data_IF_091413417886
#
_entry.id   IF_091413417886
#
_cell.length_a   1.000
_cell.length_b   1.000
_cell.length_c   1.000
_cell.angle_alpha   90.00
_cell.angle_beta   90.00
_cell.angle_gamma   90.00
#
_symmetry.space_group_name_H-M   'P 1'
#
loop_
_entity.id
_entity.type
_entity.pdbx_description
1 polymer ?
#
# COMPACT_ATOMS: atom_id res chain seq x y z
N UNK A 1 8.69 -15.09 -7.00
CA UNK A 1 9.14 -14.02 -7.31
C UNK A 1 9.40 -13.03 -6.78
N UNK A 2 10.90 -12.62 -7.05
CA UNK A 2 11.51 -11.35 -6.13
C UNK A 2 10.86 -9.72 -6.45
N UNK A 3 11.15 -8.95 -6.06
CA UNK A 3 10.58 -7.74 -5.74
C UNK A 3 10.35 -6.80 -7.64
N UNK A 4 11.84 -7.18 -8.04
CA UNK A 4 11.55 -6.55 -9.37
C UNK A 4 10.68 -7.20 -10.30
N UNK A 5 10.72 -8.36 -10.08
CA UNK A 5 9.16 -9.34 -11.04
C UNK A 5 8.38 -8.82 -10.47
N UNK A 6 7.98 -8.69 -9.51
CA UNK A 6 6.86 -7.98 -8.97
C UNK A 6 6.27 -6.74 -8.93
N UNK A 7 7.35 -5.76 -9.24
CA UNK A 7 7.11 -4.68 -9.89
C UNK A 7 6.58 -4.30 -11.08
N UNK A 8 7.54 -5.29 -11.69
CA UNK A 8 7.01 -5.59 -13.33
C UNK A 8 5.90 -5.75 -13.84
N UNK A 9 5.46 -7.16 -12.65
CA UNK A 9 4.38 -7.82 -13.10
C UNK A 9 3.41 -6.49 -12.64
N UNK A 10 3.10 -6.18 -11.54
CA UNK A 10 2.61 -4.92 -10.84
C UNK A 10 2.06 -3.58 -12.72
N UNK A 11 3.07 -3.36 -12.66
CA UNK A 11 3.18 -1.97 -14.01
C UNK A 11 2.77 -3.16 -15.31
N UNK A 12 2.25 -4.38 -15.05
CA UNK A 12 1.42 -5.00 -16.63
C UNK A 12 0.03 -5.02 -15.97
N UNK A 13 -0.22 -5.23 -14.96
CA UNK A 13 -1.44 -5.49 -14.68
C UNK A 13 -2.70 -3.79 -14.10
N UNK A 14 -1.33 -3.09 -14.19
CA UNK A 14 -1.98 -1.23 -13.95
C UNK A 14 -2.88 -1.00 -15.36
N UNK A 15 -4.16 -1.83 -15.39
CA UNK A 15 -5.19 -1.27 -16.08
C UNK A 15 -6.25 -0.30 -15.26
N UNK A 16 -5.65 0.49 -14.46
CA UNK A 16 -7.19 1.49 -14.41
C UNK A 16 -7.16 2.79 -15.58
N UNK A 17 -8.11 3.71 -15.41
CA UNK A 17 -7.77 4.89 -16.44
C UNK A 17 -7.13 6.06 -16.40
N UNK A 18 -6.02 5.83 -16.99
CA UNK A 18 -4.73 6.76 -17.46
C UNK A 18 -5.66 7.89 -17.81
N UNK A 19 -5.40 9.11 -16.79
CA UNK A 19 -5.75 10.43 -16.65
C UNK A 19 -4.21 10.90 -16.93
N UNK A 20 -4.40 12.56 -16.61
CA UNK A 20 -2.99 13.35 -16.30
C UNK A 20 -2.40 12.65 -15.28
N UNK A 21 -1.41 12.90 -15.54
CA UNK A 21 0.01 13.03 -14.10
C UNK A 21 -0.57 13.40 -13.19
N UNK A 22 -0.90 12.68 -12.27
CA UNK A 22 -1.30 13.05 -10.87
C UNK A 22 -2.99 12.63 -10.22
N UNK A 23 -3.81 12.47 -11.88
CA UNK A 23 -5.11 11.56 -11.33
C UNK A 23 -4.98 10.81 -11.09
N UNK A 24 -4.34 9.66 -11.58
CA UNK A 24 -3.85 8.42 -11.80
C UNK A 24 -3.78 8.11 -10.07
N UNK A 25 -2.72 9.23 -9.57
CA UNK A 25 -2.55 8.67 -8.27
C UNK A 25 -3.92 9.04 -7.20
N UNK A 26 -5.11 9.78 -7.75
CA UNK A 26 -5.88 9.99 -6.67
C UNK A 26 -7.03 8.31 -6.94
N UNK A 27 -6.65 7.65 -7.98
CA UNK A 27 -7.48 6.81 -7.98
C UNK A 27 -6.76 5.35 -7.12
N UNK A 28 -5.20 5.35 -7.24
CA UNK A 28 -4.50 4.69 -6.66
C UNK A 28 -4.51 4.59 -5.14
N UNK A 29 -4.61 6.03 -4.47
CA UNK A 29 -5.00 5.89 -3.40
C UNK A 29 -6.40 5.97 -2.51
N UNK A 30 -7.85 6.07 -3.32
CA UNK A 30 -9.11 5.42 -3.26
C UNK A 30 -8.22 3.45 -2.58
N UNK A 31 -7.92 3.07 -3.95
CA UNK A 31 -7.81 1.47 -3.83
C UNK A 31 -7.05 1.44 -2.35
N UNK A 32 -5.58 1.83 -2.12
CA UNK A 32 -5.37 1.63 -0.97
C UNK A 32 -6.29 1.73 0.43
N UNK A 33 -7.08 3.03 -0.02
CA UNK A 33 -8.34 2.97 1.61
C UNK A 33 -9.28 1.90 1.55
N UNK A 34 -9.53 1.44 0.64
CA UNK A 34 -10.51 0.20 0.13
C UNK A 34 -9.78 -0.62 0.74
N UNK A 35 -8.99 -1.27 0.07
CA UNK A 35 -8.11 -2.66 0.92
C UNK A 35 -7.81 -2.19 2.16
N UNK A 36 -7.56 -0.97 2.71
CA UNK A 36 -7.41 -1.20 4.58
C UNK A 36 -8.18 -1.21 5.18
N UNK A 37 -9.32 -0.89 4.31
CA UNK A 37 -10.91 -0.91 4.75
C UNK A 37 -11.02 -2.52 5.07
N UNK A 38 -11.42 -3.48 3.98
CA UNK A 38 -11.40 -4.72 3.95
C UNK A 38 -10.45 -5.48 4.97
N UNK A 39 -9.22 -5.25 5.25
CA UNK A 39 -8.21 -5.84 6.22
C UNK A 39 -8.77 -5.49 7.88
N UNK A 40 -9.40 -4.33 7.98
CA UNK A 40 -9.68 -3.75 8.90
C UNK A 40 -11.03 -4.47 9.29
N UNK A 41 -12.27 -4.52 8.41
CA UNK A 41 -12.88 -5.89 8.64
C UNK A 41 -13.10 -7.27 9.08
N UNK A 42 -11.82 -7.69 8.35
CA UNK A 42 -11.64 -9.18 8.79
C UNK A 42 -10.82 -9.22 10.12
N UNK A 43 -9.92 -7.58 10.29
CA UNK A 43 -9.82 -7.92 11.65
C UNK A 43 -10.54 -8.04 12.69
N UNK A 44 -11.52 -7.29 12.53
CA UNK A 44 -12.68 -7.17 13.80
C UNK A 44 -13.72 -8.28 13.29
N UNK A 45 -13.72 -8.81 12.45
CA UNK A 45 -14.35 -10.04 12.18
C UNK A 45 -13.93 -11.19 13.42
N UNK A 46 -12.46 -11.49 13.34
CA UNK A 46 -11.73 -12.20 14.10
C UNK A 46 -12.07 -12.66 15.60
N UNK A 47 -12.35 -11.09 15.83
CA UNK A 47 -12.50 -11.40 17.89
C UNK A 47 -14.11 -11.35 18.06
N UNK A 48 -14.67 -11.75 16.89
CA UNK A 48 -16.23 -12.20 17.23
C UNK A 48 -16.92 -13.65 16.30
N UNK A 49 -16.16 -13.91 15.43
CA UNK A 49 -16.03 -15.26 14.76
C UNK A 49 -15.34 -16.35 14.80
N UNK A 50 -15.46 -17.57 15.03
CA UNK A 50 -14.36 -18.76 15.04
C UNK A 50 -13.86 -19.32 14.21
N UNK A 51 -13.71 -18.56 12.98
CA UNK A 51 -13.31 -18.60 11.50
C UNK A 51 -12.28 -18.41 10.95
N UNK A 52 -11.41 -18.83 11.90
CA UNK A 52 -9.61 -18.33 12.03
C UNK A 52 -9.00 -18.07 10.64
N UNK A 53 -9.21 -19.78 9.92
CA UNK A 53 -8.14 -19.76 8.72
C UNK A 53 -8.67 -19.32 7.60
N UNK A 54 -10.09 -19.04 7.61
CA UNK A 54 -10.51 -17.81 6.48
C UNK A 54 -10.40 -16.83 6.82
N UNK A 55 -10.48 -16.51 8.06
CA UNK A 55 -10.03 -14.70 8.08
C UNK A 55 -8.84 -14.76 7.92
N UNK A 56 -7.51 -15.40 8.16
CA UNK A 56 -6.48 -15.17 8.07
C UNK A 56 -6.31 -15.22 6.41
N UNK A 57 -6.78 -16.15 5.51
CA UNK A 57 -6.45 -16.36 4.15
C UNK A 57 -7.02 -14.61 3.44
N UNK A 58 -8.31 -14.47 4.34
CA UNK A 58 -8.79 -12.92 3.20
C UNK A 58 -7.86 -11.34 4.06
N UNK A 59 -7.34 -11.42 5.32
CA UNK A 59 -6.42 -10.69 5.73
C UNK A 59 -5.00 -10.68 4.49
N UNK A 60 -4.57 -11.91 4.71
CA UNK A 60 -3.33 -11.95 3.15
C UNK A 60 -3.67 -11.69 1.46
N UNK A 61 -5.06 -12.11 1.38
CA UNK A 61 -5.22 -11.42 0.31
C UNK A 61 -5.46 -10.34 0.17
N UNK A 62 -6.17 -9.36 0.90
CA UNK A 62 -6.26 -8.00 0.89
C UNK A 62 -4.96 -7.19 0.96
N UNK A 63 -3.42 -7.96 1.94
CA UNK A 63 -2.87 -7.56 2.36
C UNK A 63 -1.78 -7.12 0.63
N UNK A 64 -2.14 -8.30 -0.19
CA UNK A 64 -1.84 -8.40 -1.50
C UNK A 64 -2.03 -6.92 -2.33
N UNK A 65 -3.15 -6.95 -2.23
CA UNK A 65 -4.55 -5.87 -2.70
C UNK A 65 -3.55 -4.25 -2.54
N UNK A 66 -3.52 -4.40 -1.06
CA UNK A 66 -2.84 -3.25 -0.77
C UNK A 66 -1.52 -3.23 -1.17
N UNK A 67 -0.53 -4.31 -1.14
CA UNK A 67 0.93 -4.22 -1.79
C UNK A 67 0.79 -3.53 -3.14
N UNK A 68 -0.15 -4.57 -3.88
CA UNK A 68 -0.21 -4.07 -5.38
C UNK A 68 -0.58 -2.50 -5.72
N UNK A 69 -1.43 -1.82 -4.80
CA UNK A 69 -1.58 -0.23 -4.60
C UNK A 69 -0.54 0.47 -4.55
N UNK A 70 0.87 0.24 -3.49
CA UNK A 70 1.59 0.66 -2.76
C UNK A 70 2.71 0.87 -4.09
N UNK A 71 2.64 -0.48 -4.75
CA UNK A 71 3.65 -0.69 -6.27
C UNK A 71 3.12 0.19 -6.83
N UNK A 72 1.70 0.43 -7.57
CA UNK A 72 1.54 0.93 -9.01
C UNK A 72 1.31 2.31 -8.25
N UNK A 73 1.93 3.30 -7.01
CA UNK A 73 1.94 4.22 -7.02
C UNK A 73 3.68 4.42 -7.00
N UNK A 74 4.25 3.28 -6.25
CA UNK A 74 5.75 3.50 -6.85
C UNK A 74 5.98 3.48 -8.44
N UNK A 75 5.70 3.46 -9.41
CA UNK A 75 5.28 3.08 -10.80
C UNK A 75 5.24 4.38 -10.82
N UNK A 76 4.24 5.12 -11.06
CA UNK A 76 3.53 6.46 -11.05
C UNK A 76 4.35 7.44 -10.43
N UNK A 77 5.33 7.36 -9.82
CA UNK A 77 6.24 8.10 -9.48
C UNK A 77 7.79 7.81 -9.40
N UNK A 78 7.88 6.88 -10.20
CA UNK A 78 9.10 6.41 -10.32
C UNK A 78 10.14 6.23 -9.89
N UNK A 79 9.65 5.57 -8.79
CA UNK A 79 10.18 4.52 -7.30
C UNK A 79 9.79 3.64 -7.45
N UNK A 80 11.36 2.92 -6.59
CA UNK A 80 11.72 1.45 -6.88
C UNK A 80 10.90 1.06 -5.75
N UNK A 81 9.80 -0.37 -5.82
CA UNK A 81 9.38 -1.06 -4.56
C UNK A 81 10.59 -1.37 -3.69
N UNK A 82 11.40 -2.03 -4.60
CA UNK A 82 13.18 -2.11 -3.33
C UNK A 82 13.38 -1.01 -2.34
N UNK A 83 13.66 -0.09 -3.12
CA UNK A 83 14.03 1.32 -2.46
C UNK A 83 12.84 1.39 -1.16
N UNK A 84 11.61 1.54 -1.24
CA UNK A 84 10.46 1.50 -0.49
C UNK A 84 11.00 0.68 0.74
N UNK A 85 11.26 -0.85 0.37
CA UNK A 85 11.61 -1.50 1.38
C UNK A 85 12.34 -1.30 2.47
N UNK A 86 13.70 -0.90 1.49
CA UNK A 86 14.55 -0.07 2.51
C UNK A 86 14.49 0.72 3.29
N UNK A 87 13.58 1.59 2.91
CA UNK A 87 13.24 2.71 3.78
C UNK A 87 12.74 2.47 5.09
N UNK A 88 11.45 1.19 4.82
CA UNK A 88 10.81 0.32 5.42
C UNK A 88 11.62 -0.17 6.61
N UNK A 89 13.34 -0.63 6.44
CA UNK A 89 13.81 -1.71 6.75
C UNK A 89 14.64 -0.52 7.81
N UNK A 90 14.71 1.13 8.15
CA UNK A 90 15.38 1.54 8.39
C UNK A 90 14.52 2.48 9.32
N UNK A 91 13.41 2.58 9.18
CA UNK A 91 12.28 3.80 10.26
C UNK A 91 12.57 2.59 11.97
N UNK A 92 12.25 3.80 12.84
CA UNK A 92 12.68 3.13 14.07
C UNK A 92 11.66 2.74 14.47
N UNK A 93 10.19 3.42 14.03
CA UNK A 93 8.59 2.75 14.20
C UNK A 93 7.91 1.88 13.51
N UNK A 94 8.37 0.61 13.56
CA UNK A 94 8.18 -0.48 13.01
C UNK A 94 6.66 -1.53 13.70
N UNK A 95 5.98 -0.18 14.44
CA UNK A 95 4.65 -1.24 14.73
C UNK A 95 3.34 0.62 14.55
N UNK A 96 2.79 -0.10 13.41
CA UNK A 96 2.07 1.02 13.45
C UNK A 96 0.51 0.72 14.23
N UNK A 97 0.30 1.81 14.53
CA UNK A 97 -1.38 1.51 15.35
C UNK A 97 -2.20 1.95 14.45
N UNK A 98 -3.84 1.93 14.52
CA UNK A 98 -4.73 2.11 13.69
C UNK A 98 -5.00 3.19 13.56
N UNK A 99 -5.06 4.20 14.91
CA UNK A 99 -4.61 5.58 14.84
C UNK A 99 -3.97 6.20 13.42
N UNK A 100 -2.21 5.76 13.62
CA UNK A 100 -1.47 6.03 13.38
C UNK A 100 -1.48 5.60 11.75
N UNK A 101 -2.07 4.67 10.92
CA UNK A 101 -2.50 4.50 9.95
C UNK A 101 -3.76 5.31 8.92
N UNK A 102 -4.54 5.54 10.25
CA UNK A 102 -5.36 6.51 9.72
C UNK A 102 -4.71 8.20 9.49
N UNK A 103 -3.70 8.43 9.85
CA UNK A 103 -2.75 9.56 9.78
C UNK A 103 -1.87 9.30 8.45
N UNK A 104 -1.52 8.04 8.16
CA UNK A 104 -0.79 8.20 6.96
C UNK A 104 -1.46 7.91 5.83
N UNK A 105 -2.92 7.51 6.03
CA UNK A 105 -3.76 7.47 4.83
C UNK A 105 -4.50 9.04 4.51
N UNK A 106 -4.63 9.46 5.64
CA UNK A 106 -5.01 11.28 5.96
C UNK A 106 -4.02 12.11 5.03
N UNK A 107 -3.29 11.95 5.36
CA UNK A 107 -1.84 12.60 4.56
C UNK A 107 -1.28 12.11 3.19
N UNK A 108 -0.66 10.98 2.39
CA UNK A 108 -1.12 10.56 1.04
C UNK A 108 -1.92 11.13 0.58
N UNK A 109 -3.28 10.82 1.41
CA UNK A 109 -4.63 11.55 0.21
C UNK A 109 -4.26 13.09 0.02
N UNK A 110 -4.18 13.91 1.23
CA UNK A 110 -4.02 14.98 1.31
C UNK A 110 -3.00 15.74 0.16
N UNK A 111 -1.95 14.75 0.43
CA UNK A 111 -0.26 14.99 -0.71
C UNK A 111 -1.11 15.10 -1.79
N UNK A 112 -1.42 13.84 -2.67
CA UNK A 112 -2.18 14.18 -4.09
C UNK A 112 -3.13 14.68 -4.08
N UNK A 113 -4.35 15.44 -2.86
CA UNK A 113 -5.23 16.56 -3.26
C UNK A 113 -5.00 17.41 -3.83
N UNK A 114 -3.62 18.17 -2.59
CA UNK A 114 -2.93 19.12 -2.79
C UNK A 114 -1.76 19.09 -4.38
N UNK A 115 -1.42 18.28 -4.17
CA UNK A 115 -0.49 18.19 -5.89
C UNK A 115 -1.73 18.79 -6.96
N UNK A 116 -2.71 18.05 -7.08
CA UNK A 116 -3.82 18.33 -8.53
C UNK A 116 -4.40 19.57 -8.23
N UNK A 117 -5.16 19.88 -6.97
CA UNK A 117 -5.14 21.54 -6.73
C UNK A 117 -4.36 22.32 -7.09
N UNK A 118 -2.74 22.34 -6.53
CA UNK A 118 -2.37 23.69 -6.32
C UNK A 118 -1.20 23.12 -7.37
N UNK A 119 -0.77 22.21 -7.57
CA UNK A 119 0.54 22.06 -8.83
C UNK A 119 0.28 21.64 -10.12
N UNK A 120 -0.42 22.05 -10.71
CA UNK A 120 -1.21 21.74 -12.00
C UNK A 120 -0.90 19.91 -12.28
N UNK A 121 -1.62 18.93 -11.11
CA UNK A 121 -1.31 17.92 -11.57
C UNK A 121 0.39 17.05 -11.45
N UNK A 122 1.19 18.35 -11.51
CA UNK A 122 2.25 17.56 -11.86
C UNK A 122 2.46 17.03 -10.09
N UNK A 123 3.62 16.31 -10.04
CA UNK A 123 4.62 15.60 -9.47
C UNK A 123 5.59 16.25 -8.89
N UNK A 124 5.55 17.15 -8.21
CA UNK A 124 7.27 18.02 -7.42
C UNK A 124 7.97 16.99 -6.58
N UNK A 125 9.36 17.34 -6.34
CA UNK A 125 10.20 16.06 -5.49
C UNK A 125 8.95 16.73 -4.08
N UNK A 126 8.86 17.53 -3.59
CA UNK A 126 8.28 18.27 -2.26
C UNK A 126 6.66 17.09 -1.90
N UNK A 127 6.14 17.02 -3.42
CA UNK A 127 5.09 16.11 -3.11
C UNK A 127 5.37 14.28 -3.35
N UNK A 128 6.46 13.97 -4.04
CA UNK A 128 6.99 12.78 -3.89
C UNK A 128 7.74 12.83 -2.70
N UNK A 129 8.52 13.03 -2.14
CA UNK A 129 8.98 12.23 -0.84
C UNK A 129 8.01 12.73 0.43
N UNK A 130 6.75 13.48 0.36
CA UNK A 130 5.77 13.13 0.88
C UNK A 130 5.05 11.83 0.99
N UNK A 131 4.69 11.54 -0.57
CA UNK A 131 3.73 10.35 -0.72
C UNK A 131 4.72 8.91 -0.18
N UNK A 132 6.33 8.86 -0.61
CA UNK A 132 6.69 8.21 -0.32
C UNK A 132 7.01 7.91 0.91
N UNK A 133 7.13 8.49 1.78
CA UNK A 133 7.25 8.86 3.43
C UNK A 133 6.00 8.16 3.73
N UNK A 134 4.73 8.75 3.85
CA UNK A 134 3.63 7.51 3.86
C UNK A 134 2.89 6.31 3.57
N UNK A 135 3.61 6.23 1.80
CA UNK A 135 3.69 5.18 1.38
C UNK A 135 4.18 3.77 2.37
N UNK A 136 5.27 3.78 2.79
CA UNK A 136 6.72 3.84 3.58
C UNK A 136 6.01 3.35 5.11
N UNK A 137 5.10 4.09 5.59
CA UNK A 137 4.68 3.57 7.11
C UNK A 137 3.47 2.64 6.46
N UNK A 138 2.70 2.70 5.31
CA UNK A 138 1.55 2.20 5.43
C UNK A 138 2.47 0.90 5.11
N UNK A 139 3.42 0.24 3.79
CA UNK A 139 4.29 -0.96 3.70
C UNK A 139 4.51 -1.49 5.08
N UNK A 140 4.86 -0.51 6.03
CA UNK A 140 5.33 -1.17 7.36
C UNK A 140 4.12 -2.03 7.83
N UNK A 141 2.71 -1.84 7.51
CA UNK A 141 1.70 -1.98 8.32
C UNK A 141 1.32 -3.70 7.19
N UNK A 142 1.69 -3.53 6.07
CA UNK A 142 1.81 -4.84 5.83
C UNK A 142 3.06 -5.70 6.44
N UNK A 143 3.86 -5.50 6.75
CA UNK A 143 4.83 -6.19 7.04
C UNK A 143 4.67 -6.59 8.81
N UNK A 144 3.99 -5.62 9.40
CA UNK A 144 3.44 -6.29 10.64
C UNK A 144 2.47 -7.37 10.60
N UNK A 145 1.50 -6.97 9.49
CA UNK A 145 0.37 -8.16 9.38
C UNK A 145 1.14 -9.28 9.34
N UNK A 146 2.29 -9.75 8.23
CA UNK A 146 3.04 -10.39 7.94
C UNK A 146 3.66 -11.41 9.12
N UNK A 147 4.28 -10.39 9.85
CA UNK A 147 5.05 -10.98 10.92
C UNK A 147 3.94 -11.45 12.93
N UNK A 148 2.77 -10.74 12.41
CA UNK A 148 1.87 -10.92 13.55
C UNK A 148 0.86 -12.50 13.17
N UNK A 149 1.01 -12.39 11.89
CA UNK A 149 0.08 -13.97 11.53
C UNK A 149 0.84 -14.99 11.24
N UNK A 150 2.38 -14.86 11.41
CA UNK A 150 3.42 -15.37 10.92
C UNK A 150 3.78 -16.20 9.58
N UNK A 151 3.28 -15.44 8.59
CA UNK A 151 3.08 -15.34 6.83
C UNK A 151 4.51 -14.74 7.08
N UNK A 152 5.40 -15.09 5.55
CA UNK A 152 6.04 -15.17 5.20
C UNK A 152 5.74 -14.03 4.09
N UNK A 153 6.19 -12.66 3.64
CA UNK A 153 6.55 -11.86 3.13
C UNK A 153 5.96 -11.89 1.56
N UNK A 154 6.90 -13.00 1.80
CA UNK A 154 6.78 -13.38 -0.26
C UNK A 154 5.40 -14.27 -0.56
N UNK A 155 4.20 -14.86 0.58
CA UNK A 155 3.23 -15.01 0.19
C UNK A 155 2.12 -14.19 0.20
N UNK A 156 2.31 -12.81 0.71
CA UNK A 156 1.55 -11.66 0.11
C UNK A 156 1.83 -11.10 -0.87
N UNK A 157 3.40 -11.35 -1.29
CA UNK A 157 4.01 -10.86 -2.73
C UNK A 157 3.20 -11.73 -4.34
N UNK A 158 3.05 -13.16 -3.78
CA UNK A 158 2.76 -13.82 -5.01
C UNK A 158 1.77 -13.91 -4.64
N UNK A 159 0.44 -13.79 -3.89
CA UNK A 159 -1.03 -14.18 -4.13
C UNK A 159 -1.88 -13.53 -5.12
N UNK A 160 -1.58 -12.55 -5.55
CA UNK A 160 -1.93 -11.63 -6.85
C UNK A 160 -2.00 -11.82 -8.23
N UNK A 161 -0.24 -12.86 -7.74
CA UNK A 161 0.81 -13.71 -9.53
C UNK A 161 0.03 -14.79 -9.36
N UNK A 162 -0.63 -15.76 -8.64
CA UNK A 162 -1.40 -16.30 -8.88
C UNK A 162 -2.43 -16.61 -10.19
#
# INVERSE_FOLDING_TARGET
>A
MDIEHYQKFVNKTAFFPKSSQGRNLSYLVMGIVEEVGEIFEFIVKKETLNENEYILEQIIKESGDLLWYITAICNEINFSLERLMQYAKVKKNKHISNNSLLIYLGNLSGAVKKMIRDDNEKITDKKSDLIINNLCYILIFVLQLCDENNVKFKVVLEINAK
#
